data_IF_188662826982
#
_entry.id   IF_188662826982
#
_cell.length_a   1.000
_cell.length_b   1.000
_cell.length_c   1.000
_cell.angle_alpha   90.00
_cell.angle_beta   90.00
_cell.angle_gamma   90.00
#
_symmetry.space_group_name_H-M   'P 1'
#
loop_
_entity.id
_entity.type
_entity.pdbx_description
1 polymer ?
#
# COMPACT_ATOMS: atom_id res chain seq x y z
N UNK A 1 -11.26 -20.34 -15.43
CA UNK A 1 -10.36 -20.49 -14.43
C UNK A 1 -10.87 -20.50 -13.20
N UNK A 2 -10.39 -21.84 -12.46
CA UNK A 2 -11.07 -21.43 -10.68
C UNK A 2 -10.82 -20.98 -9.90
N UNK A 3 -11.14 -20.17 -9.54
CA UNK A 3 -11.03 -19.22 -8.34
C UNK A 3 -10.68 -20.14 -7.08
N UNK A 4 -9.51 -20.52 -6.78
CA UNK A 4 -9.34 -21.39 -5.07
C UNK A 4 -9.70 -20.46 -4.05
N UNK A 5 -11.06 -21.48 -3.56
CA UNK A 5 -11.52 -21.21 -2.03
C UNK A 5 -10.35 -20.64 -1.49
N UNK A 6 -10.20 -20.01 -0.60
CA UNK A 6 -9.53 -19.13 0.66
C UNK A 6 -9.71 -20.35 1.43
N UNK A 7 -8.95 -21.85 2.24
CA UNK A 7 -9.26 -22.26 3.08
C UNK A 7 -9.19 -21.18 4.69
N UNK A 8 -10.19 -21.26 4.76
CA UNK A 8 -10.88 -20.99 6.19
C UNK A 8 -10.20 -22.28 6.87
N UNK A 9 -8.57 -21.95 7.86
CA UNK A 9 -8.03 -23.32 8.40
C UNK A 9 -7.17 -22.69 9.44
N UNK A 10 -7.60 -22.52 10.32
CA UNK A 10 -7.09 -22.62 11.95
C UNK A 10 -5.28 -21.98 11.64
N UNK A 11 -4.36 -22.26 10.65
CA UNK A 11 -3.48 -22.12 10.00
C UNK A 11 -2.89 -20.76 10.06
N UNK A 12 -3.68 -20.58 9.66
CA UNK A 12 -3.40 -19.44 8.52
C UNK A 12 -3.63 -17.92 9.45
N UNK A 13 -4.34 -17.78 10.56
CA UNK A 13 -4.07 -16.53 11.54
C UNK A 13 -2.63 -16.22 11.75
N UNK A 14 -1.78 -16.78 12.23
CA UNK A 14 -0.71 -16.90 12.47
C UNK A 14 -0.05 -16.41 11.72
N UNK A 15 -0.31 -16.41 10.49
CA UNK A 15 0.51 -15.57 9.36
C UNK A 15 0.23 -14.54 8.98
N UNK A 16 -1.40 -14.02 9.06
CA UNK A 16 -2.14 -13.08 8.64
C UNK A 16 -1.65 -11.78 10.23
N UNK A 17 -1.41 -12.18 11.41
CA UNK A 17 -0.74 -11.44 12.15
C UNK A 17 0.79 -11.47 11.73
N UNK A 18 1.41 -12.00 11.03
CA UNK A 18 3.07 -11.78 11.16
C UNK A 18 2.73 -10.94 9.72
N UNK A 19 2.25 -10.64 8.64
CA UNK A 19 2.15 -9.40 8.14
C UNK A 19 1.54 -8.73 8.69
N UNK A 20 0.61 -8.56 9.06
CA UNK A 20 0.44 -7.24 9.65
C UNK A 20 1.63 -6.44 10.68
N UNK A 21 2.30 -7.56 11.47
CA UNK A 21 3.56 -6.67 11.77
C UNK A 21 4.44 -6.46 10.96
N UNK A 22 4.84 -7.34 9.84
CA UNK A 22 5.64 -7.07 9.07
C UNK A 22 5.27 -5.18 8.07
N UNK A 23 4.10 -5.06 8.26
CA UNK A 23 3.68 -4.15 7.19
C UNK A 23 3.60 -2.86 8.17
N UNK A 24 3.07 -3.32 9.29
CA UNK A 24 3.39 -2.00 10.41
C UNK A 24 4.61 -1.52 10.68
N UNK A 25 5.37 -2.70 10.84
CA UNK A 25 6.83 -2.00 10.73
C UNK A 25 7.46 -1.19 9.85
N UNK A 26 7.06 -1.54 8.26
CA UNK A 26 7.61 -1.15 7.14
C UNK A 26 6.43 0.31 6.65
N UNK A 27 5.57 0.80 7.42
CA UNK A 27 4.79 1.60 7.53
C UNK A 27 5.36 2.76 8.39
N UNK A 28 5.54 1.99 9.64
CA UNK A 28 6.54 3.20 10.51
C UNK A 28 7.89 3.08 9.79
N UNK A 29 8.60 2.58 9.07
CA UNK A 29 9.98 2.86 8.56
C UNK A 29 9.65 3.53 7.37
N UNK A 30 8.58 3.89 6.70
CA UNK A 30 8.50 4.85 5.48
C UNK A 30 7.41 6.04 6.33
N UNK A 31 7.57 6.32 7.54
CA UNK A 31 7.21 7.73 8.39
C UNK A 31 5.62 8.02 8.60
N UNK A 32 4.76 6.70 8.35
CA UNK A 32 3.37 6.58 8.52
C UNK A 32 3.26 5.81 9.94
N UNK A 33 2.77 6.30 10.78
CA UNK A 33 2.62 5.63 12.21
C UNK A 33 1.16 4.63 12.04
N UNK A 34 1.37 3.28 11.74
CA UNK A 34 0.32 2.34 11.80
C UNK A 34 -1.20 2.23 12.35
N UNK A 35 -1.25 3.39 13.34
CA UNK A 35 -2.33 3.52 13.83
C UNK A 35 -3.26 4.61 13.30
N UNK A 36 -2.52 5.47 11.86
CA UNK A 36 -3.35 6.01 11.09
C UNK A 36 -3.99 5.57 9.67
N UNK A 37 -3.48 3.76 9.74
CA UNK A 37 -3.95 3.15 9.03
C UNK A 37 -5.32 2.31 9.26
N UNK A 38 -6.30 2.41 9.18
CA UNK A 38 -7.29 1.52 9.68
C UNK A 38 -6.95 0.40 9.70
N UNK A 39 -7.72 -0.56 10.82
CA UNK A 39 -7.08 -2.05 10.52
C UNK A 39 -7.57 -2.87 9.20
N UNK A 40 -8.76 -2.93 8.76
CA UNK A 40 -9.33 -2.95 7.55
C UNK A 40 -8.64 -2.73 6.02
N UNK A 41 -7.95 -1.26 6.47
CA UNK A 41 -7.27 -1.05 5.25
C UNK A 41 -6.04 -1.84 5.01
N UNK A 42 -5.40 -2.28 6.07
CA UNK A 42 -3.98 -2.84 6.14
C UNK A 42 -4.02 -4.67 5.59
N UNK A 43 -5.70 -4.98 6.47
CA UNK A 43 -5.70 -6.24 5.76
C UNK A 43 -5.93 -6.47 4.56
N UNK A 44 -6.77 -5.16 4.10
CA UNK A 44 -6.59 -4.87 2.35
C UNK A 44 -5.17 -5.36 1.57
N UNK A 45 -4.37 -4.19 1.91
CA UNK A 45 -2.99 -4.11 1.49
C UNK A 45 -2.40 -5.57 1.64
N UNK A 46 -2.44 -6.47 2.53
CA UNK A 46 -1.74 -7.64 3.23
C UNK A 46 -2.36 -8.71 2.02
N UNK A 47 -3.79 -8.58 1.93
CA UNK A 47 -4.59 -9.46 0.80
C UNK A 47 -4.49 -9.22 -0.46
N UNK A 48 -4.59 -8.08 -0.74
CA UNK A 48 -3.27 -7.89 -2.30
C UNK A 48 -2.28 -7.85 -2.39
N UNK A 49 -1.26 -7.86 -1.54
CA UNK A 49 -0.07 -8.73 -1.66
C UNK A 49 0.06 -9.94 -1.81
N UNK A 50 -0.88 -10.71 -1.12
CA UNK A 50 -1.08 -12.27 -1.66
C UNK A 50 -1.33 -12.95 -2.36
N UNK A 51 -2.31 -11.60 -3.23
CA UNK A 51 -2.72 -12.12 -4.50
C UNK A 51 -2.00 -11.52 -5.77
N UNK A 52 -1.37 -10.89 -5.41
CA UNK A 52 0.30 -10.40 -6.60
C UNK A 52 1.15 -11.34 -6.12
N UNK A 53 1.90 -11.66 -5.17
CA UNK A 53 3.17 -13.07 -4.95
C UNK A 53 2.10 -14.87 -5.16
N UNK A 54 2.36 -15.04 -6.12
CA UNK A 54 2.19 -16.36 -5.97
C UNK A 54 2.23 -17.55 -4.56
N UNK A 55 3.60 -16.95 -3.75
CA UNK A 55 4.32 -17.18 -2.73
C UNK A 55 4.51 -16.44 -1.73
N UNK A 56 5.10 -16.32 -0.68
CA UNK A 56 5.27 -15.30 0.45
C UNK A 56 6.21 -14.37 -0.29
N UNK A 57 5.61 -13.41 0.06
CA UNK A 57 6.26 -11.71 -0.68
C UNK A 57 7.65 -11.46 -0.06
N UNK A 58 8.93 -11.22 -1.05
CA UNK A 58 10.10 -11.28 0.16
C UNK A 58 9.71 -10.15 0.92
N UNK A 59 10.91 -9.99 1.39
CA UNK A 59 10.63 -9.04 2.67
C UNK A 59 11.12 -7.37 2.13
N UNK A 60 11.65 -7.09 1.09
CA UNK A 60 11.41 -5.69 0.61
C UNK A 60 9.81 -5.55 -0.07
N UNK A 61 9.05 -6.27 -0.42
CA UNK A 61 7.93 -5.76 -0.88
C UNK A 61 6.86 -5.48 0.29
N UNK A 62 6.91 -5.81 1.26
CA UNK A 62 6.36 -4.54 2.43
C UNK A 62 6.85 -3.29 2.47
N UNK A 63 8.27 -2.99 2.55
CA UNK A 63 9.14 -1.85 2.32
C UNK A 63 8.38 -0.79 1.28
N UNK A 64 8.00 -1.68 0.43
CA UNK A 64 7.93 -0.78 -1.54
C UNK A 64 6.21 -0.36 -1.29
N UNK A 65 5.22 -1.61 -0.94
CA UNK A 65 4.34 -1.29 -0.82
C UNK A 65 3.95 -0.15 0.47
N UNK A 66 4.45 -0.11 1.49
CA UNK A 66 4.57 1.29 2.54
C UNK A 66 4.87 2.26 2.38
N UNK A 67 5.97 2.25 1.34
CA UNK A 67 6.74 3.53 0.86
C UNK A 67 5.23 3.93 0.12
N UNK A 68 4.66 3.47 -0.88
CA UNK A 68 3.50 4.01 -2.03
C UNK A 68 2.20 4.74 -1.22
N UNK A 69 1.85 3.86 -0.27
CA UNK A 69 0.64 4.07 0.79
C UNK A 69 1.40 5.46 1.43
N UNK A 70 2.16 5.53 2.43
CA UNK A 70 3.00 6.48 2.87
C UNK A 70 3.17 7.90 2.09
N UNK A 71 3.34 7.66 1.02
CA UNK A 71 3.65 8.84 0.13
C UNK A 71 1.96 9.31 -0.14
N UNK A 72 0.91 8.75 -0.67
CA UNK A 72 -0.28 8.73 -0.40
C UNK A 72 -0.92 9.46 0.17
N UNK A 73 -0.63 8.90 1.58
CA UNK A 73 -1.63 9.63 3.14
C UNK A 73 -0.57 10.64 3.52
N UNK A 74 0.55 10.84 3.70
CA UNK A 74 1.63 12.04 3.57
C UNK A 74 1.69 12.99 2.90
N UNK A 75 1.44 13.05 1.19
CA UNK A 75 1.70 13.43 0.66
C UNK A 75 3.14 14.09 0.28
N UNK A 76 3.40 14.76 -0.98
CA UNK A 76 4.67 14.91 -1.25
C UNK A 76 5.75 15.50 -0.54
N UNK A 77 5.19 16.57 0.19
CA UNK A 77 6.40 17.53 0.55
C UNK A 77 7.15 16.60 2.15
N UNK A 78 5.92 16.55 2.97
CA UNK A 78 6.00 15.56 4.12
C UNK A 78 6.90 14.48 3.61
N UNK A 79 6.24 13.20 2.79
CA UNK A 79 7.27 11.93 2.27
C UNK A 79 8.52 12.60 1.93
N UNK A 80 8.83 13.33 1.20
CA UNK A 80 10.02 13.84 0.60
C UNK A 80 11.06 14.08 1.94
N UNK A 81 10.60 14.68 3.21
CA UNK A 81 11.01 15.38 3.97
C UNK A 81 11.50 14.30 4.93
N UNK A 82 10.70 13.35 5.39
CA UNK A 82 11.17 11.84 5.61
C UNK A 82 11.90 10.88 5.37
N UNK A 83 11.62 10.39 3.95
CA UNK A 83 12.24 9.53 2.77
C UNK A 83 13.31 10.38 2.06
N UNK A 84 13.41 11.16 1.67
CA UNK A 84 14.49 11.92 0.88
C UNK A 84 13.75 11.90 -0.89
N UNK A 85 15.01 13.34 -1.36
CA UNK A 85 13.80 13.25 -2.83
C UNK A 85 14.41 11.77 -3.67
N UNK A 86 15.23 10.82 -3.32
CA UNK A 86 15.16 9.42 -4.08
C UNK A 86 13.98 8.50 -4.10
N UNK A 87 13.57 8.62 -3.18
CA UNK A 87 12.40 7.62 -2.90
C UNK A 87 11.18 8.58 -2.94
N UNK A 88 10.87 9.67 -3.45
CA UNK A 88 9.98 10.67 -3.59
C UNK A 88 10.06 10.16 -5.32
N UNK A 89 11.17 10.51 -5.74
CA UNK A 89 10.82 10.35 -7.52
C UNK A 89 10.51 9.19 -7.60
N UNK A 90 10.88 8.18 -6.97
CA UNK A 90 10.45 6.48 -7.04
C UNK A 90 9.07 6.53 -6.74
N UNK A 91 8.36 7.14 -6.09
CA UNK A 91 6.93 6.94 -5.31
C UNK A 91 5.81 7.71 -6.67
N UNK A 92 6.38 9.13 -7.28
CA UNK A 92 6.00 9.89 -8.37
C UNK A 92 6.01 8.96 -9.88
N UNK A 93 7.33 8.34 -10.00
CA UNK A 93 6.83 7.00 -11.31
C UNK A 93 6.07 5.92 -10.70
N UNK A 94 6.33 5.72 -10.11
CA UNK A 94 5.04 4.39 -9.69
C UNK A 94 3.63 4.73 -9.77
N UNK A 95 3.60 6.18 -9.20
CA UNK A 95 2.15 6.94 -9.13
C UNK A 95 1.23 6.82 -10.51
N UNK A 96 2.83 7.36 -11.33
CA UNK A 96 2.38 7.80 -13.08
C UNK A 96 2.16 6.27 -13.62
N UNK A 97 3.21 5.23 -13.13
CA UNK A 97 3.26 3.69 -13.85
C UNK A 97 1.11 3.31 -13.35
N UNK A 98 0.53 3.69 -12.21
CA UNK A 98 -0.19 3.24 -11.81
C UNK A 98 -0.93 3.39 -11.85
N UNK A 99 -1.05 4.90 -12.53
CA UNK A 99 -2.49 5.34 -13.44
C UNK A 99 -2.30 4.75 -14.73
N UNK A 100 -1.35 4.87 -15.65
CA UNK A 100 -1.53 4.29 -16.91
C UNK A 100 -2.02 2.70 -16.83
N UNK A 101 -1.48 1.91 -16.04
CA UNK A 101 -1.42 0.33 -16.01
C UNK A 101 -3.58 0.00 -15.42
N UNK A 102 -3.83 1.04 -14.53
CA UNK A 102 -4.94 1.06 -14.06
C UNK A 102 -5.39 -0.07 -13.16
N UNK A 103 -5.29 -1.43 -13.32
CA UNK A 103 -5.15 -2.48 -12.62
C UNK A 103 -4.04 -3.42 -11.68
N UNK A 104 -2.62 -2.70 -11.56
CA UNK A 104 -1.36 -2.91 -10.94
C UNK A 104 -1.32 -2.82 -9.13
N UNK A 105 -0.53 -3.76 -8.64
CA UNK A 105 -0.57 -3.51 -7.43
C UNK A 105 -0.43 -2.34 -6.74
N UNK A 106 0.01 -0.94 -7.45
CA UNK A 106 -0.18 0.11 -7.22
C UNK A 106 -1.33 1.08 -7.45
N UNK A 107 -1.61 0.70 -8.95
CA UNK A 107 -3.19 1.18 -8.88
C UNK A 107 -4.23 1.01 -7.57
N UNK A 108 -4.02 -0.56 -7.47
CA UNK A 108 -4.83 -1.12 -6.26
C UNK A 108 -4.88 -0.06 -4.74
N UNK A 109 -3.53 0.19 -4.22
CA UNK A 109 -3.44 0.61 -3.27
C UNK A 109 -3.86 2.31 -3.52
N UNK A 110 -3.40 2.76 -4.40
CA UNK A 110 -4.13 4.44 -4.73
C UNK A 110 -5.52 4.05 -4.88
N UNK A 111 -6.08 3.42 -5.14
CA UNK A 111 -7.36 3.29 -5.20
C UNK A 111 -8.21 3.17 -4.09
N UNK A 112 -7.76 2.24 -3.22
CA UNK A 112 -7.78 2.02 -1.39
C UNK A 112 -7.44 3.04 -0.64
N UNK A 113 -6.78 3.66 -1.03
CA UNK A 113 -6.44 5.25 -0.14
C UNK A 113 -7.04 6.06 -0.37
N UNK A 114 -7.79 6.21 -1.83
CA UNK A 114 -8.83 6.97 -2.18
C UNK A 114 -10.42 7.00 -1.15
N UNK A 115 -10.37 5.48 -1.76
CA UNK A 115 -11.59 5.10 -0.78
C UNK A 115 -11.78 5.20 0.23
N UNK A 116 -10.85 4.93 0.59
CA UNK A 116 -10.98 4.74 2.50
C UNK A 116 -10.66 6.37 3.10
N UNK A 117 -10.58 7.50 2.26
CA UNK A 117 -10.32 8.79 2.30
C UNK A 117 -9.04 8.88 3.31
N UNK A 118 -7.66 8.10 3.24
CA UNK A 118 -6.95 8.54 3.47
C UNK A 118 -5.42 9.09 2.78
N UNK A 119 -5.97 9.03 1.49
CA UNK A 119 -5.46 10.05 0.35
C UNK A 119 -5.16 11.44 0.72
N UNK A 120 -3.99 12.03 0.73
CA UNK A 120 -3.67 13.76 0.91
C UNK A 120 -4.69 14.21 -0.32
N UNK A 121 -5.04 15.81 -0.07
CA UNK A 121 -5.86 16.12 -0.57
C UNK A 121 -4.65 16.85 -1.97
N UNK A 122 -3.50 17.02 -1.54
CA UNK A 122 -2.35 17.12 -2.78
C UNK A 122 -1.93 16.45 -4.10
N UNK A 123 -1.98 15.06 -3.53
CA UNK A 123 -1.91 13.90 -4.24
C UNK A 123 -2.96 13.79 -5.25
N UNK A 124 -4.35 13.53 -4.80
CA UNK A 124 -5.88 13.76 -5.16
C UNK A 124 -5.26 15.28 -6.37
N UNK A 125 -5.39 16.25 -6.24
CA UNK A 125 -5.28 17.64 -7.05
C UNK A 125 -3.54 17.18 -8.46
N UNK A 126 -2.96 16.67 -7.91
CA UNK A 126 -1.61 16.84 -8.68
C UNK A 126 -2.12 15.40 -9.50
N UNK A 127 -2.59 14.35 -9.32
CA UNK A 127 -2.56 13.18 -10.43
C UNK A 127 -4.39 13.27 -10.71
N UNK A 128 -5.46 14.53 -10.70
CA UNK A 128 -6.59 14.28 -10.72
C UNK A 128 -7.03 12.91 -10.32
N UNK A 129 -6.86 12.37 -9.15
CA UNK A 129 -7.41 10.60 -8.85
C UNK A 129 -9.68 11.37 -8.42
N UNK A 130 -10.09 10.30 -8.80
CA UNK A 130 -11.54 10.46 -8.73
C UNK A 130 -11.58 8.68 -8.35
N UNK A 131 -12.72 8.77 -7.32
CA UNK A 131 -13.29 7.14 -6.96
C UNK A 131 -14.79 7.78 -7.36
N UNK A 132 -15.28 7.18 -8.51
CA UNK A 132 -17.24 7.01 -8.67
C UNK A 132 -17.47 5.70 -8.09
#
# INVERSE_FOLDING_TARGET
MTRRRSSLGFLGVFGRSGDLRQLDDALRAADLHPALVPEGVKLTIVNLMKDHWPQDPPPHAYTSVAQLCSYCVAGPETFEQANGSEATLEAERRMEAALEAGDSLDAQIVLMTLHAKLINAEVVERYGLTAE
#
